data_IF_244557329423
#
_entry.id   IF_244557329423
#
_cell.length_a   1.000
_cell.length_b   1.000
_cell.length_c   1.000
_cell.angle_alpha   90.00
_cell.angle_beta   90.00
_cell.angle_gamma   90.00
#
_symmetry.space_group_name_H-M   'P 1'
#
loop_
_entity.id
_entity.type
_entity.pdbx_description
1 polymer ?
#
# COMPACT_ATOMS: atom_id res chain seq x y z
N UNK A 1 -32.49 -5.99 32.90
CA UNK A 1 -32.54 -5.48 31.88
C UNK A 1 -31.25 -3.86 31.96
N UNK A 2 -29.90 -4.11 31.81
CA UNK A 2 -29.50 -2.70 32.08
C UNK A 2 -28.23 -3.27 32.24
N UNK A 3 -26.76 -4.35 31.71
CA UNK A 3 -25.95 -4.78 32.42
C UNK A 3 -25.09 -4.45 31.23
N UNK A 4 -25.44 -4.31 29.63
CA UNK A 4 -24.42 -3.91 28.34
C UNK A 4 -23.82 -2.27 28.16
N UNK A 5 -24.40 -2.02 29.47
CA UNK A 5 -23.80 0.05 28.57
C UNK A 5 -22.79 0.47 29.35
N UNK A 6 -22.05 -0.42 30.76
CA UNK A 6 -21.07 0.13 31.35
C UNK A 6 -19.78 -0.42 31.21
N UNK A 7 -19.55 -1.33 29.85
CA UNK A 7 -18.05 -1.98 29.57
C UNK A 7 -17.74 -0.98 28.46
N UNK A 8 -18.52 -0.50 27.68
CA UNK A 8 -17.88 0.87 26.71
C UNK A 8 -17.60 2.05 27.10
N UNK A 9 -17.82 2.42 28.22
CA UNK A 9 -17.63 3.67 28.62
C UNK A 9 -16.20 3.78 29.10
N UNK A 10 -16.19 2.76 30.18
CA UNK A 10 -14.78 2.43 30.37
C UNK A 10 -13.77 2.31 29.65
N UNK A 11 -13.54 1.84 28.33
CA UNK A 11 -12.82 1.80 27.86
C UNK A 11 -12.55 2.95 26.91
N UNK A 12 -13.41 4.14 27.14
CA UNK A 12 -13.15 5.59 26.58
C UNK A 12 -12.70 6.50 27.49
N UNK A 13 -12.89 6.16 28.99
CA UNK A 13 -12.60 6.97 29.76
C UNK A 13 -10.97 6.61 30.06
N UNK A 14 -10.62 5.19 29.99
CA UNK A 14 -8.80 4.85 29.81
C UNK A 14 -8.10 5.82 29.49
N UNK A 15 -8.76 6.17 27.83
CA UNK A 15 -7.66 6.72 27.24
C UNK A 15 -7.30 8.05 27.36
N UNK A 16 -8.69 8.85 28.54
CA UNK A 16 -8.66 10.23 28.87
C UNK A 16 -7.67 10.60 30.22
N UNK A 17 -7.53 9.26 30.42
CA UNK A 17 -6.36 9.11 32.43
C UNK A 17 -4.82 9.60 32.08
N UNK A 18 -4.28 9.41 30.91
CA UNK A 18 -3.09 9.34 30.57
C UNK A 18 -2.05 8.29 30.82
N UNK A 19 -2.76 7.21 30.77
CA UNK A 19 -2.07 5.62 30.03
C UNK A 19 -1.22 5.99 28.78
N UNK A 20 -0.53 5.90 28.68
CA UNK A 20 0.53 6.51 27.80
C UNK A 20 -0.36 5.86 26.05
N UNK A 21 -0.49 6.51 25.45
CA UNK A 21 -0.90 6.35 23.56
C UNK A 21 -0.17 5.02 23.59
N UNK A 22 -0.98 3.53 23.10
CA UNK A 22 -0.33 2.62 22.55
C UNK A 22 0.97 2.59 21.55
N UNK A 23 0.68 3.83 20.55
CA UNK A 23 1.01 4.40 19.46
C UNK A 23 1.46 5.85 20.14
N UNK A 24 2.84 6.41 20.51
CA UNK A 24 3.06 7.94 20.42
C UNK A 24 2.77 8.54 19.27
N UNK A 25 2.22 8.50 18.11
CA UNK A 25 1.84 9.15 17.11
C UNK A 25 0.32 8.43 16.41
N UNK A 26 -0.47 9.47 17.00
CA UNK A 26 -1.73 9.10 16.20
C UNK A 26 -2.43 9.69 15.11
N UNK A 27 -2.94 8.86 14.28
CA UNK A 27 -3.28 9.32 12.71
C UNK A 27 -4.70 10.13 13.20
N UNK A 28 -5.12 10.98 12.79
CA UNK A 28 -6.76 11.35 13.17
C UNK A 28 -7.62 11.88 11.79
N UNK A 29 -6.63 11.64 11.16
CA UNK A 29 -7.81 11.38 9.51
C UNK A 29 -7.08 10.28 8.74
N UNK A 30 -8.42 10.02 7.80
CA UNK A 30 -8.67 8.73 6.81
C UNK A 30 -9.27 9.38 5.67
N UNK A 31 -8.34 9.13 4.39
CA UNK A 31 -9.26 9.86 3.03
C UNK A 31 -9.98 8.09 2.91
N UNK A 32 -11.03 7.88 2.61
CA UNK A 32 -11.46 7.37 1.58
C UNK A 32 -12.23 7.61 -0.24
N UNK A 33 -11.77 6.59 -0.57
CA UNK A 33 -11.59 6.23 -1.81
C UNK A 33 -13.18 6.06 -2.65
N UNK A 34 -14.01 6.25 -3.51
CA UNK A 34 -14.90 5.56 -3.58
C UNK A 34 -15.19 5.32 -4.80
N UNK A 35 -15.49 3.95 -5.66
CA UNK A 35 -14.94 3.70 -7.01
C UNK A 35 -16.04 4.31 -7.44
N UNK A 36 -17.32 4.54 -7.28
CA UNK A 36 -18.40 4.74 -8.74
C UNK A 36 -17.73 6.93 -9.00
N UNK A 37 -17.11 7.04 -7.70
CA UNK A 37 -16.47 8.65 -8.17
C UNK A 37 -15.60 8.88 -8.74
N UNK A 38 -14.93 7.75 -9.03
CA UNK A 38 -12.99 7.55 -9.97
C UNK A 38 -12.13 8.99 -9.13
N UNK A 39 -12.67 8.54 -7.79
CA UNK A 39 -12.00 9.48 -6.90
C UNK A 39 -10.23 9.60 -6.14
N UNK A 40 -9.39 9.88 -6.39
CA UNK A 40 -7.79 9.95 -6.84
C UNK A 40 -6.97 11.48 -5.95
N UNK A 41 -6.30 11.36 -5.50
CA UNK A 41 -5.21 12.46 -4.93
C UNK A 41 -4.03 12.42 -5.82
N UNK A 42 -3.75 13.42 -6.78
CA UNK A 42 -2.50 13.66 -7.49
C UNK A 42 -1.57 14.87 -6.80
N UNK A 43 -0.44 14.53 -7.08
CA UNK A 43 0.70 15.62 -7.00
C UNK A 43 1.69 15.79 -8.18
N UNK A 44 1.92 16.60 -8.85
CA UNK A 44 3.20 16.63 -9.70
C UNK A 44 4.65 16.82 -9.08
N UNK A 45 5.48 16.14 -8.77
CA UNK A 45 6.64 16.62 -8.42
C UNK A 45 7.54 16.97 -9.20
N UNK A 46 8.42 18.79 -8.79
CA UNK A 46 8.56 19.17 -9.35
C UNK A 46 10.35 18.93 -9.40
N UNK A 47 10.59 18.29 -8.96
CA UNK A 47 12.35 18.16 -8.79
C UNK A 47 12.38 16.61 -8.27
N UNK A 48 12.60 15.86 -9.34
CA UNK A 48 12.97 14.36 -9.29
C UNK A 48 14.15 14.15 -7.63
N UNK A 49 13.58 13.07 -7.43
CA UNK A 49 14.41 12.11 -5.71
C UNK A 49 15.24 10.51 -6.73
N UNK A 50 15.51 10.12 -5.96
CA UNK A 50 16.42 9.00 -6.10
C UNK A 50 15.26 7.80 -7.10
N UNK A 51 15.67 7.73 -8.04
CA UNK A 51 14.95 6.66 -8.72
C UNK A 51 15.45 5.21 -8.67
N UNK A 52 16.20 5.02 -7.84
CA UNK A 52 16.86 3.95 -7.72
C UNK A 52 16.78 3.13 -6.13
N UNK A 53 16.21 4.13 -5.55
CA UNK A 53 15.79 3.95 -3.84
C UNK A 53 14.94 4.80 -3.37
N UNK A 54 13.58 4.05 -2.39
CA UNK A 54 12.67 4.56 -2.08
C UNK A 54 11.84 3.74 -1.61
N UNK A 55 11.00 4.26 -0.44
CA UNK A 55 9.80 3.38 0.34
C UNK A 55 8.86 4.21 0.24
N UNK A 56 7.77 3.01 0.28
CA UNK A 56 6.30 3.68 -0.16
C UNK A 56 5.65 2.97 1.33
N UNK A 57 5.24 3.63 2.14
CA UNK A 57 4.67 3.09 3.35
C UNK A 57 3.09 3.76 3.51
N UNK A 58 2.09 2.91 3.82
CA UNK A 58 0.80 3.69 3.78
C UNK A 58 -0.05 2.50 4.39
N UNK A 59 -1.14 2.73 5.53
CA UNK A 59 -2.41 2.37 6.21
C UNK A 59 -3.47 2.09 5.23
N UNK A 60 -3.88 0.88 5.18
CA UNK A 60 -5.05 1.15 4.26
C UNK A 60 -5.92 0.42 4.96
N UNK A 61 -7.49 0.43 4.52
CA UNK A 61 -8.31 -0.49 4.76
C UNK A 61 -9.49 -1.24 3.82
N UNK A 62 -9.61 -1.95 3.72
CA UNK A 62 -10.45 -3.15 2.11
C UNK A 62 -12.10 -2.74 2.70
N UNK A 63 -12.76 -2.15 1.47
CA UNK A 63 -14.24 -2.86 2.06
C UNK A 63 -14.94 -3.70 1.62
N UNK A 64 -14.10 -4.54 0.57
CA UNK A 64 -14.46 -5.61 -0.40
C UNK A 64 -13.13 -6.03 -0.71
N UNK A 65 -13.39 -7.32 -0.95
CA UNK A 65 -12.19 -8.61 -1.38
C UNK A 65 -12.80 -8.95 -3.06
N UNK A 66 -13.78 -9.01 -3.01
CA UNK A 66 -14.93 -10.21 -4.58
C UNK A 66 -15.72 -9.67 -4.61
N UNK A 67 -16.09 -9.42 -5.93
CA UNK A 67 -17.45 -9.74 -6.65
C UNK A 67 -17.26 -7.99 -7.63
N UNK A 68 -16.53 -7.97 -7.52
CA UNK A 68 -16.21 -6.31 -8.72
C UNK A 68 -16.31 -6.66 -10.11
N UNK A 69 -16.14 -7.95 -10.81
CA UNK A 69 -15.99 -8.06 -12.11
C UNK A 69 -13.86 -8.27 -12.12
N UNK A 70 -13.99 -8.05 -13.69
CA UNK A 70 -12.30 -7.68 -13.90
C UNK A 70 -11.48 -6.18 -13.23
N UNK A 71 -11.46 -6.34 -12.07
CA UNK A 71 -10.92 -4.64 -11.34
C UNK A 71 -10.27 -4.45 -10.87
N UNK A 72 -9.08 -3.84 -10.92
CA UNK A 72 -7.50 -3.56 -10.59
C UNK A 72 -8.12 -2.13 -9.84
N UNK A 73 -7.38 -2.28 -8.86
CA UNK A 73 -7.45 -0.71 -8.15
C UNK A 73 -6.02 -0.12 -7.88
N UNK A 74 -5.66 0.94 -8.84
CA UNK A 74 -4.67 1.20 -7.94
C UNK A 74 -4.27 2.57 -7.26
N UNK A 75 -3.34 1.80 -6.33
CA UNK A 75 -3.28 2.27 -5.14
C UNK A 75 -2.20 3.72 -5.43
N UNK A 76 -1.09 3.65 -5.99
CA UNK A 76 -0.55 4.18 -6.62
C UNK A 76 0.18 4.26 -7.69
N UNK A 77 -0.02 5.54 -8.77
CA UNK A 77 0.82 5.28 -10.09
C UNK A 77 1.59 6.23 -10.46
N UNK A 78 2.59 6.25 -11.51
CA UNK A 78 3.23 7.22 -11.55
C UNK A 78 2.94 8.39 -13.30
N UNK A 79 1.67 7.60 -13.88
CA UNK A 79 1.45 7.82 -14.79
C UNK A 79 0.08 7.34 -15.45
N UNK A 80 -0.61 8.08 -16.37
CA UNK A 80 -1.13 6.88 -17.03
C UNK A 80 -1.51 6.59 -18.39
N UNK A 81 0.29 6.33 -18.79
CA UNK A 81 0.74 5.95 -20.13
C UNK A 81 2.00 5.49 -20.08
N UNK A 82 1.87 4.14 -20.65
CA UNK A 82 3.34 3.58 -20.63
C UNK A 82 4.72 4.12 -21.31
N UNK A 83 5.71 4.30 -20.03
CA UNK A 83 6.04 3.00 -19.27
C UNK A 83 5.67 4.03 -18.30
N UNK A 84 4.62 3.20 -17.19
CA UNK A 84 4.78 3.65 -15.88
C UNK A 84 4.89 2.73 -14.43
N UNK A 85 5.27 3.20 -13.51
CA UNK A 85 5.18 1.98 -11.87
C UNK A 85 4.07 2.28 -11.35
N UNK A 86 3.28 0.99 -11.31
CA UNK A 86 1.99 1.23 -10.21
C UNK A 86 1.92 0.30 -9.42
N UNK A 87 1.53 0.45 -8.04
CA UNK A 87 1.08 -0.41 -7.12
C UNK A 87 -0.38 -0.51 -7.27
N UNK A 88 -0.85 -1.90 -6.91
CA UNK A 88 -2.19 -2.54 -7.59
C UNK A 88 -3.11 -3.19 -6.47
N UNK A 89 -3.85 -3.51 -6.20
CA UNK A 89 -5.10 -4.45 -5.60
C UNK A 89 -5.79 -5.01 -6.74
N UNK A 90 -5.21 -6.18 -7.00
CA UNK A 90 -6.22 -6.95 -7.77
C UNK A 90 -6.92 -7.54 -6.70
N UNK A 91 -8.18 -7.40 -7.45
CA UNK A 91 -9.51 -8.27 -6.39
C UNK A 91 -10.08 -9.40 -6.97
N UNK A 92 -9.90 -9.48 -8.41
CA UNK A 92 -10.85 -10.63 -9.19
C UNK A 92 -10.09 -11.79 -9.17
N UNK A 93 -9.15 -12.38 -9.17
CA UNK A 93 -8.57 -13.34 -9.64
C UNK A 93 -7.85 -14.05 -8.15
N UNK A 94 -7.32 -13.28 -7.22
CA UNK A 94 -6.04 -13.33 -6.24
C UNK A 94 -6.49 -12.81 -4.94
N UNK A 95 -6.88 -11.50 -5.01
CA UNK A 95 -6.73 -10.45 -3.75
C UNK A 95 -5.76 -10.40 -3.41
N UNK A 96 -4.73 -9.77 -4.08
CA UNK A 96 -3.37 -9.71 -4.00
C UNK A 96 -2.88 -8.09 -4.58
N UNK A 97 -1.82 -8.09 -3.66
CA UNK A 97 -0.85 -6.67 -4.07
C UNK A 97 0.03 -6.97 -4.87
N UNK A 98 -0.10 -6.08 -6.25
CA UNK A 98 1.23 -6.15 -7.08
C UNK A 98 2.17 -5.13 -7.06
N UNK A 99 3.34 -4.88 -7.86
CA UNK A 99 4.20 -3.76 -7.67
C UNK A 99 4.46 -3.57 -9.01
N UNK A 100 4.21 -2.89 -9.95
CA UNK A 100 5.14 -3.08 -11.55
C UNK A 100 5.85 -1.73 -11.59
N UNK A 101 6.90 -2.44 -12.82
CA UNK A 101 8.00 -1.54 -12.63
C UNK A 101 9.06 -1.64 -13.87
N UNK A 102 9.27 -0.70 -14.61
CA UNK A 102 9.55 -0.68 -15.71
C UNK A 102 9.53 -1.88 -16.78
N UNK A 103 8.15 -2.23 -16.87
CA UNK A 103 7.49 -3.37 -17.17
C UNK A 103 7.73 -4.87 -16.65
N UNK A 104 8.52 -4.91 -15.78
CA UNK A 104 8.31 -5.80 -14.59
C UNK A 104 7.50 -5.82 -13.40
N UNK A 105 7.22 -7.39 -13.02
CA UNK A 105 5.81 -7.38 -12.23
C UNK A 105 6.50 -8.04 -10.98
N UNK A 106 6.09 -8.10 -9.65
CA UNK A 106 6.31 -8.60 -8.69
C UNK A 106 5.18 -8.72 -8.03
N UNK A 107 4.59 -10.33 -7.76
CA UNK A 107 3.37 -10.77 -7.15
C UNK A 107 3.93 -11.41 -5.79
N UNK A 108 3.28 -10.90 -4.41
CA UNK A 108 3.45 -12.01 -3.71
C UNK A 108 2.26 -12.66 -3.63
N UNK A 109 2.74 -14.31 -3.41
CA UNK A 109 1.57 -15.18 -3.10
C UNK A 109 0.79 -15.13 -2.28
N UNK A 110 0.72 -14.07 -1.41
CA UNK A 110 -0.40 -14.27 -0.24
C UNK A 110 -1.61 -13.32 -1.19
N UNK A 111 -2.81 -13.84 -0.64
CA UNK A 111 -4.12 -13.30 -0.67
C UNK A 111 -4.67 -12.46 0.56
N UNK A 112 -4.92 -11.27 0.20
CA UNK A 112 -5.55 -10.44 1.26
C UNK A 112 -7.02 -10.43 1.45
N UNK A 113 -7.60 -10.60 2.09
CA UNK A 113 -8.85 -10.78 2.54
C UNK A 113 -9.33 -10.00 3.77
N UNK A 114 -8.57 -9.66 4.35
CA UNK A 114 -9.32 -8.89 5.62
C UNK A 114 -9.72 -7.49 5.13
N UNK A 115 -11.01 -7.27 5.37
CA UNK A 115 -12.08 -5.95 4.75
C UNK A 115 -12.40 -5.47 6.21
N UNK A 116 -12.45 -6.62 7.56
CA UNK A 116 -12.24 -5.43 8.74
C UNK A 116 -11.68 -4.75 9.58
N UNK A 117 -10.48 -5.17 8.93
CA UNK A 117 -9.43 -4.81 9.81
C UNK A 117 -7.99 -3.66 9.19
N UNK A 118 -7.76 -2.81 9.14
CA UNK A 118 -6.46 -1.80 8.83
C UNK A 118 -5.36 -2.64 8.97
N UNK A 119 -4.77 -3.02 7.02
CA UNK A 119 -3.54 -3.18 7.08
C UNK A 119 -2.42 -2.37 6.85
N UNK A 120 -1.21 -2.59 6.95
CA UNK A 120 -0.12 -1.57 6.65
C UNK A 120 0.98 -2.20 5.37
N UNK A 121 1.35 -1.90 4.34
CA UNK A 121 1.80 -1.84 3.80
C UNK A 121 3.12 -1.13 3.47
N UNK A 122 4.47 -1.90 3.67
CA UNK A 122 5.26 -1.34 2.73
C UNK A 122 6.14 -2.00 1.68
N UNK A 123 6.29 -1.10 0.54
CA UNK A 123 7.19 -1.52 -0.19
C UNK A 123 8.49 -0.70 -0.60
N UNK A 124 9.81 -1.62 -0.35
CA UNK A 124 11.03 -1.18 -0.62
C UNK A 124 11.92 -1.23 -1.68
N UNK A 125 11.69 -0.40 -2.46
CA UNK A 125 12.81 -0.43 -3.94
C UNK A 125 14.11 0.02 -3.49
N UNK A 126 15.09 -1.12 -3.80
CA UNK A 126 16.85 -0.93 -4.30
C UNK A 126 17.03 -1.41 -5.38
N UNK A 127 16.76 -0.99 -6.15
CA UNK A 127 17.87 -1.61 -7.76
C UNK A 127 19.24 -1.46 -7.66
N UNK A 128 19.74 -0.82 -6.80
CA UNK A 128 20.98 -0.40 -6.92
C UNK A 128 21.69 -2.43 -6.28
N UNK A 129 20.76 -3.15 -5.32
CA UNK A 129 21.56 -3.78 -4.68
C UNK A 129 21.65 -5.31 -5.43
N UNK A 130 22.80 -5.61 -4.63
CA UNK A 130 23.87 -6.80 -5.36
C UNK A 130 22.56 -8.21 -5.47
N UNK A 131 21.74 -8.04 -4.53
CA UNK A 131 20.97 -9.31 -4.30
C UNK A 131 19.61 -9.30 -5.11
N UNK A 132 19.46 -9.80 -5.77
CA UNK A 132 18.33 -9.62 -7.23
C UNK A 132 16.80 -9.83 -5.92
N UNK A 133 16.93 -10.55 -5.02
CA UNK A 133 15.55 -10.58 -4.21
C UNK A 133 15.28 -9.88 -3.59
N UNK A 134 16.73 -8.48 -3.47
CA UNK A 134 16.31 -7.52 -2.09
C UNK A 134 15.84 -6.38 -2.82
N UNK A 135 16.08 -6.05 -4.15
CA UNK A 135 15.64 -4.73 -4.61
C UNK A 135 14.47 -4.32 -4.78
N UNK A 136 13.67 -5.73 -4.77
CA UNK A 136 12.53 -5.15 -4.56
C UNK A 136 11.65 -5.96 -2.92
N UNK A 137 11.07 -5.38 -2.41
CA UNK A 137 10.79 -5.84 -0.94
C UNK A 137 9.21 -5.42 -0.77
N UNK A 138 8.56 -6.37 0.03
CA UNK A 138 7.04 -5.98 0.34
C UNK A 138 6.87 -6.34 1.88
N UNK A 139 6.46 -5.38 2.46
CA UNK A 139 6.10 -5.84 3.66
C UNK A 139 4.29 -6.13 4.13
N UNK A 140 3.71 -6.73 4.96
CA UNK A 140 2.62 -6.46 5.42
C UNK A 140 2.15 -6.83 6.30
N UNK A 141 1.83 -5.80 7.09
CA UNK A 141 1.68 -5.69 8.83
C UNK A 141 3.04 -6.53 9.57
N UNK A 142 4.41 -5.51 9.33
CA UNK A 142 5.55 -5.99 9.11
C UNK A 142 6.35 -6.96 9.29
N UNK A 143 5.52 -8.07 8.63
CA UNK A 143 5.75 -9.24 8.10
C UNK A 143 6.41 -9.15 6.70
N UNK A 144 7.94 -9.59 6.35
CA UNK A 144 8.53 -9.68 4.80
C UNK A 144 7.64 -10.60 4.06
N UNK A 145 7.00 -10.42 3.31
CA UNK A 145 6.89 -11.33 1.72
C UNK A 145 8.01 -11.99 1.51
N UNK A 146 8.03 -13.44 1.39
CA UNK A 146 9.19 -13.98 0.91
C UNK A 146 8.65 -15.21 -0.08
N UNK A 147 7.47 -15.50 -0.17
CA UNK A 147 6.88 -15.77 -1.17
C UNK A 147 6.08 -15.34 -1.99
N UNK A 148 6.73 -15.02 -3.27
CA UNK A 148 6.63 -14.50 -4.58
C UNK A 148 6.62 -14.60 -6.12
N UNK A 149 6.31 -14.28 -7.08
CA UNK A 149 6.38 -14.15 -8.23
C UNK A 149 7.33 -13.00 -9.03
N UNK A 150 8.80 -13.17 -9.23
CA UNK A 150 9.76 -11.89 -9.73
C UNK A 150 9.68 -12.20 -10.92
N UNK A 151 9.24 -11.24 -11.88
CA UNK A 151 9.70 -11.64 -13.21
C UNK A 151 11.05 -11.14 -13.61
N UNK A 152 11.95 -10.26 -12.40
CA UNK A 152 13.00 -10.05 -12.35
C UNK A 152 13.26 -8.70 -12.46
N UNK A 153 14.00 -7.97 -11.55
CA UNK A 153 14.48 -6.88 -11.74
C UNK A 153 15.84 -6.34 -12.16
N UNK A 154 16.32 -6.34 -13.40
CA UNK A 154 17.70 -5.49 -13.50
C UNK A 154 18.71 -4.68 -12.21
N UNK A 155 19.36 -4.82 -12.14
CA UNK A 155 20.08 -4.05 -11.62
C UNK A 155 20.32 -3.18 -12.05
N UNK A 156 20.33 -1.52 -11.04
CA UNK A 156 20.66 -0.21 -11.44
C UNK A 156 19.13 -0.08 -12.61
N UNK A 157 18.18 -0.46 -12.41
CA UNK A 157 16.49 -0.27 -13.13
C UNK A 157 16.26 0.92 -12.76
N UNK A 158 15.82 2.27 -13.28
CA UNK A 158 15.13 3.16 -12.27
C UNK A 158 13.85 3.22 -12.57
N UNK A 159 13.17 3.56 -11.54
CA UNK A 159 11.29 3.56 -11.15
C UNK A 159 11.00 5.08 -12.06
N UNK A 160 9.87 4.92 -11.83
CA UNK A 160 9.37 6.36 -12.14
C UNK A 160 8.16 6.93 -11.30
N UNK A 161 8.58 6.22 -9.87
CA UNK A 161 8.21 6.91 -8.58
C UNK A 161 9.74 8.03 -8.33
N UNK A 162 9.21 8.80 -7.65
CA UNK A 162 10.33 9.83 -7.42
C UNK A 162 10.30 10.77 -8.61
N UNK A 163 10.29 10.10 -9.73
CA UNK A 163 10.48 11.34 -11.12
C UNK A 163 9.81 12.49 -11.45
N UNK A 164 10.17 13.13 -11.91
CA UNK A 164 9.62 15.10 -12.44
C UNK A 164 8.47 14.50 -13.55
N UNK A 165 7.53 13.90 -12.18
CA UNK A 165 6.16 13.67 -13.26
C UNK A 165 4.92 14.34 -11.99
N UNK A 166 3.71 13.20 -12.73
CA UNK A 166 2.47 13.43 -11.82
C UNK A 166 2.26 11.96 -11.02
N UNK A 167 2.28 12.53 -9.98
CA UNK A 167 2.13 10.99 -9.08
C UNK A 167 0.50 11.23 -8.63
N UNK A 168 -0.22 9.96 -8.79
CA UNK A 168 -1.84 9.65 -8.69
C UNK A 168 -1.82 8.47 -7.24
N UNK A 169 -2.67 8.83 -6.29
CA UNK A 169 -3.19 7.85 -5.44
C UNK A 169 -4.77 7.57 -5.42
#
# INVERSE_FOLDING_TARGET
>A
MGVFQNHLMGAAAAAAAGGGAFYDHQIEQSVRFDRGSSSYLSRTIQSGGNLRKWTFSFWFKMTATAGFGSNQYYLATTKLSSPYDTLIFDIDSSSRFYYQTAGNYYYPNGSFRNTGGWGHLVIVYDSDDGTANDRRIMYLNGTRMTDYDDQGLSQNTDSKFNSNSVHYI
#
